data_IF_983905489766
#
_entry.id   IF_983905489766
#
_cell.length_a   1.000
_cell.length_b   1.000
_cell.length_c   1.000
_cell.angle_alpha   90.00
_cell.angle_beta   90.00
_cell.angle_gamma   90.00
#
_symmetry.space_group_name_H-M   'P 1'
#
loop_
_entity.id
_entity.type
_entity.pdbx_description
1 polymer ?
#
# COMPACT_ATOMS: atom_id res chain seq x y z
N UNK A 1 -19.69 5.02 -3.67
CA UNK A 1 -19.16 4.31 -4.83
C UNK A 1 -20.04 4.48 -5.42
N UNK A 2 -20.48 4.83 -7.00
CA UNK A 2 -21.63 5.13 -7.94
C UNK A 2 -21.48 3.57 -8.72
N UNK A 3 -21.89 3.23 -9.09
CA UNK A 3 -22.14 1.97 -9.87
C UNK A 3 -21.28 1.80 -10.71
N UNK A 4 -20.57 2.75 -11.60
CA UNK A 4 -18.92 3.09 -12.69
C UNK A 4 -18.46 2.79 -11.84
N UNK A 5 -17.87 3.19 -10.53
CA UNK A 5 -16.67 3.12 -9.57
C UNK A 5 -16.63 1.55 -9.20
N UNK A 6 -17.15 0.87 -8.71
CA UNK A 6 -18.07 -0.43 -8.66
C UNK A 6 -17.49 -1.33 -9.89
N UNK A 7 -18.05 -1.27 -10.95
CA UNK A 7 -17.71 -1.61 -12.49
C UNK A 7 -15.71 -1.85 -12.78
N UNK A 8 -16.08 -0.36 -12.00
CA UNK A 8 -13.98 -0.01 -12.76
C UNK A 8 -13.40 -1.02 -11.40
N UNK A 9 -13.57 -0.82 -10.56
CA UNK A 9 -13.21 -1.63 -9.28
C UNK A 9 -13.26 -3.45 -9.86
N UNK A 10 -14.15 -4.29 -10.42
CA UNK A 10 -14.39 -5.12 -10.69
C UNK A 10 -13.40 -5.78 -11.62
N UNK A 11 -13.58 -4.68 -13.21
CA UNK A 11 -12.78 -4.89 -14.09
C UNK A 11 -11.48 -4.85 -14.16
N UNK A 12 -10.79 -3.65 -13.21
CA UNK A 12 -9.36 -2.93 -13.62
C UNK A 12 -8.76 -3.22 -11.69
N UNK A 13 -9.20 -4.08 -10.80
CA UNK A 13 -8.76 -4.45 -9.39
C UNK A 13 -8.61 -3.31 -8.52
N UNK A 14 -9.09 -1.97 -9.30
CA UNK A 14 -8.78 -0.41 -8.34
C UNK A 14 -9.92 0.51 -9.14
N UNK A 15 -10.23 1.53 -8.51
CA UNK A 15 -11.17 2.46 -8.88
C UNK A 15 -10.73 3.97 -7.35
N UNK A 16 -10.83 5.18 -8.46
CA UNK A 16 -10.08 6.07 -7.94
C UNK A 16 -11.38 7.16 -7.32
N UNK A 17 -11.66 7.65 -5.92
CA UNK A 17 -12.81 8.21 -5.47
C UNK A 17 -12.22 9.99 -5.47
N UNK A 18 -12.06 10.57 -6.64
CA UNK A 18 -11.92 12.06 -6.55
C UNK A 18 -12.78 12.65 -5.29
N UNK A 19 -11.65 13.32 -4.26
CA UNK A 19 -12.54 14.32 -3.24
C UNK A 19 -13.56 13.64 -2.30
N UNK A 20 -13.34 12.28 -1.89
CA UNK A 20 -13.46 11.84 -0.61
C UNK A 20 -13.23 12.52 0.60
N UNK A 21 -12.00 13.15 0.56
CA UNK A 21 -11.92 14.44 1.77
C UNK A 21 -11.49 15.28 0.79
N UNK A 22 -11.84 16.61 1.87
CA UNK A 22 -11.97 18.15 1.56
C UNK A 22 -10.32 18.56 1.43
N UNK A 23 -9.63 19.80 0.91
CA UNK A 23 -8.43 19.67 0.74
C UNK A 23 -7.68 20.30 2.45
N UNK A 24 -8.96 20.91 2.90
CA UNK A 24 -8.68 21.05 4.49
C UNK A 24 -8.76 20.04 5.27
N UNK A 25 -9.11 18.91 5.13
CA UNK A 25 -9.30 17.53 6.19
C UNK A 25 -7.45 16.63 5.58
N UNK A 26 -7.23 16.81 3.84
CA UNK A 26 -5.54 16.56 3.80
C UNK A 26 -4.93 17.32 4.23
N UNK A 27 -4.79 18.84 4.46
CA UNK A 27 -3.97 19.38 5.09
C UNK A 27 -4.03 18.97 6.38
N UNK A 28 -4.78 19.01 7.48
CA UNK A 28 -5.11 18.49 8.59
C UNK A 28 -4.17 17.37 8.74
N UNK A 29 -4.54 15.70 7.75
CA UNK A 29 -3.70 14.89 7.84
C UNK A 29 -2.20 14.81 7.30
N UNK A 30 -1.84 15.76 6.39
CA UNK A 30 -0.60 16.30 6.02
C UNK A 30 0.61 16.58 7.52
N UNK A 31 -0.20 17.80 8.31
CA UNK A 31 0.33 18.43 9.25
C UNK A 31 0.51 17.92 10.26
N UNK A 32 -0.17 16.00 10.90
CA UNK A 32 0.06 15.50 11.48
C UNK A 32 0.81 14.34 11.10
N UNK A 33 0.65 14.08 9.81
CA UNK A 33 2.46 13.50 9.00
C UNK A 33 3.62 13.92 9.40
N UNK A 34 3.82 15.74 9.03
CA UNK A 34 4.80 15.99 9.83
C UNK A 34 5.13 16.24 10.90
N UNK A 35 4.12 16.16 11.33
CA UNK A 35 4.24 15.79 13.24
C UNK A 35 5.31 14.80 13.85
N UNK A 36 4.25 13.51 12.88
CA UNK A 36 4.80 12.24 13.49
C UNK A 36 6.26 11.98 13.11
N UNK A 37 6.56 12.22 11.38
CA UNK A 37 7.85 12.20 10.80
C UNK A 37 8.65 12.80 11.87
N UNK A 38 9.09 13.88 12.99
CA UNK A 38 9.52 13.97 13.70
C UNK A 38 9.96 13.49 14.89
N UNK A 39 8.98 12.31 14.91
CA UNK A 39 8.83 11.30 15.98
C UNK A 39 10.21 9.83 15.96
N UNK A 40 9.94 9.85 17.19
CA UNK A 40 10.78 7.99 17.19
C UNK A 40 9.68 7.39 17.31
N UNK A 41 9.34 6.16 16.44
CA UNK A 41 8.36 4.91 16.74
C UNK A 41 8.99 4.03 16.33
N UNK A 42 8.40 1.93 16.66
CA UNK A 42 9.17 1.26 16.49
C UNK A 42 8.35 1.19 14.65
N UNK A 43 7.66 1.74 14.50
CA UNK A 43 6.94 1.72 13.30
C UNK A 43 7.90 2.17 11.85
N UNK A 44 9.02 3.39 12.23
CA UNK A 44 9.44 4.38 11.78
C UNK A 44 10.32 3.21 10.67
N UNK A 45 10.59 3.49 9.56
CA UNK A 45 11.41 2.79 8.19
C UNK A 45 12.07 3.98 7.64
N UNK A 46 13.24 3.70 7.35
CA UNK A 46 14.26 4.64 7.09
C UNK A 46 14.91 3.87 5.74
N UNK A 47 14.97 4.84 4.73
CA UNK A 47 16.15 4.53 3.38
C UNK A 47 17.30 3.77 3.43
N UNK A 48 17.55 3.24 2.94
CA UNK A 48 19.12 2.24 2.87
C UNK A 48 20.13 3.55 3.43
N UNK A 49 20.07 4.57 2.62
CA UNK A 49 20.87 5.86 3.81
C UNK A 49 20.77 5.85 5.28
N UNK A 50 19.97 5.35 5.97
CA UNK A 50 19.80 5.19 7.26
C UNK A 50 19.39 6.41 8.31
N UNK A 51 18.80 7.78 7.60
CA UNK A 51 18.66 9.12 7.64
C UNK A 51 17.46 9.62 7.15
N UNK A 52 16.84 9.63 5.58
CA UNK A 52 15.58 9.88 5.09
C UNK A 52 14.81 8.55 5.42
N UNK A 53 13.36 9.16 6.18
CA UNK A 53 12.36 8.60 6.19
C UNK A 53 11.67 8.37 5.20
N UNK A 54 11.41 6.64 5.09
CA UNK A 54 11.05 6.13 3.74
C UNK A 54 9.37 6.14 4.27
N UNK A 55 8.87 5.52 5.56
CA UNK A 55 7.70 4.93 5.76
C UNK A 55 7.28 5.56 7.49
N UNK A 56 6.13 5.54 7.71
CA UNK A 56 5.29 5.22 8.98
C UNK A 56 4.51 4.03 9.25
N UNK A 57 4.88 3.32 9.69
CA UNK A 57 4.15 1.84 10.36
C UNK A 57 2.87 2.19 11.43
N UNK A 58 1.41 1.78 11.02
CA UNK A 58 1.25 2.04 12.24
C UNK A 58 0.56 3.47 13.01
N UNK A 59 0.89 4.37 12.37
CA UNK A 59 0.52 5.85 12.62
C UNK A 59 -0.91 5.92 13.64
N UNK A 60 -1.83 4.95 13.54
CA UNK A 60 -3.11 5.28 14.32
C UNK A 60 -2.75 4.67 15.82
N UNK A 61 -1.24 4.17 15.85
CA UNK A 61 -0.84 4.14 17.31
C UNK A 61 -0.17 5.05 18.48
N UNK A 62 0.14 6.05 17.15
CA UNK A 62 0.80 7.36 17.73
C UNK A 62 -0.01 8.49 17.66
N UNK A 63 -1.45 8.49 16.79
CA UNK A 63 -2.26 9.78 16.39
C UNK A 63 -3.57 8.96 16.48
N UNK A 64 -4.41 9.96 17.75
CA UNK A 64 -5.68 9.59 17.41
C UNK A 64 -6.52 10.17 16.18
N UNK A 65 -5.76 11.07 15.60
CA UNK A 65 -6.36 11.71 14.33
C UNK A 65 -6.22 9.93 13.01
N UNK A 66 -5.53 9.81 12.78
CA UNK A 66 -4.47 8.39 11.88
C UNK A 66 -5.83 7.39 12.64
N UNK A 67 -6.01 7.38 13.88
CA UNK A 67 -6.94 6.17 14.46
C UNK A 67 -8.16 6.38 14.04
N UNK A 68 -8.66 7.66 14.32
CA UNK A 68 -10.14 7.97 13.09
C UNK A 68 -10.20 8.01 11.95
N UNK A 69 -9.23 8.02 11.26
CA UNK A 69 -9.16 8.27 9.73
C UNK A 69 -9.12 6.32 9.58
N UNK A 70 -8.81 5.72 10.49
CA UNK A 70 -8.93 4.46 10.02
C UNK A 70 -10.48 4.02 10.57
N UNK A 71 -11.17 4.48 11.58
CA UNK A 71 -12.48 4.66 11.51
C UNK A 71 -13.84 5.41 10.51
N UNK A 72 -12.93 5.74 9.87
CA UNK A 72 -14.24 6.49 8.86
C UNK A 72 -15.08 5.94 8.29
N UNK A 73 -16.41 6.38 8.53
CA UNK A 73 -17.62 5.78 7.82
C UNK A 73 -17.15 5.85 5.99
N UNK A 74 -16.73 7.15 5.71
CA UNK A 74 -16.36 7.28 4.18
C UNK A 74 -15.77 5.96 3.74
N UNK A 75 -13.91 5.65 3.89
CA UNK A 75 -13.79 4.56 4.07
C UNK A 75 -14.27 3.28 4.32
N UNK A 76 -14.87 3.14 5.66
CA UNK A 76 -15.22 1.86 6.13
C UNK A 76 -16.73 0.96 5.27
N UNK A 77 -17.47 2.22 5.17
CA UNK A 77 -18.66 1.62 4.23
C UNK A 77 -18.40 1.06 2.52
N UNK A 78 -17.22 1.52 1.89
CA UNK A 78 -16.69 1.28 0.81
C UNK A 78 -15.77 -0.05 1.10
N UNK A 79 -15.20 -0.08 2.22
CA UNK A 79 -14.25 -1.71 2.12
C UNK A 79 -15.62 -2.49 2.68
N UNK A 80 -16.67 -2.20 3.47
CA UNK A 80 -17.23 -3.33 3.79
C UNK A 80 -18.34 -3.80 2.72
N UNK A 81 -18.63 -2.91 1.81
CA UNK A 81 -19.62 -3.20 0.58
C UNK A 81 -18.69 -4.15 -0.28
N UNK A 82 -17.19 -3.65 -0.61
CA UNK A 82 -16.44 -4.37 -1.39
C UNK A 82 -16.20 -5.80 -0.95
N UNK A 83 -15.75 -6.07 0.15
CA UNK A 83 -15.74 -7.48 0.92
C UNK A 83 -16.83 -7.82 1.44
N UNK A 84 -17.92 -7.89 1.47
CA UNK A 84 -19.43 -7.93 1.53
C UNK A 84 -19.23 -8.31 3.42
N UNK A 85 -18.94 -7.68 4.07
CA UNK A 85 -19.18 -7.91 5.56
C UNK A 85 -18.24 -6.69 6.10
N UNK A 86 -18.17 -7.13 7.49
CA UNK A 86 -17.27 -5.96 8.38
C UNK A 86 -16.13 -6.23 8.36
N UNK A 87 -15.14 -5.31 8.04
CA UNK A 87 -13.89 -5.03 8.02
C UNK A 87 -13.11 -4.96 9.12
N UNK A 88 -11.74 -5.09 9.63
CA UNK A 88 -10.91 -4.58 10.16
C UNK A 88 -9.29 -4.06 9.35
N UNK A 89 -8.67 -3.29 10.31
CA UNK A 89 -7.28 -3.05 9.45
C UNK A 89 -6.40 -3.80 9.81
N UNK A 90 -5.79 -4.73 8.48
CA UNK A 90 -4.72 -5.18 8.53
C UNK A 90 -3.12 -4.40 8.56
N UNK A 91 -3.21 -3.41 7.68
CA UNK A 91 -1.84 -3.08 8.28
C UNK A 91 -2.19 -1.70 7.74
N UNK A 92 -1.21 -0.76 8.42
CA UNK A 92 -1.31 0.80 8.14
C UNK A 92 -0.50 1.40 8.14
N UNK A 93 0.19 2.28 6.65
CA UNK A 93 1.31 2.94 6.25
C UNK A 93 1.24 4.26 5.96
N UNK A 94 2.31 5.30 6.29
CA UNK A 94 2.17 6.26 5.34
C UNK A 94 3.48 6.55 4.81
N UNK A 95 3.50 6.36 3.44
CA UNK A 95 4.45 6.42 2.44
C UNK A 95 5.13 7.83 2.30
N UNK A 96 6.26 8.21 2.92
CA UNK A 96 6.79 9.66 2.27
C UNK A 96 7.68 9.08 1.26
N UNK A 97 7.19 9.72 0.17
CA UNK A 97 8.31 9.73 -0.44
C UNK A 97 9.04 10.94 -0.39
N UNK A 98 10.06 11.02 0.20
CA UNK A 98 10.88 12.45 -0.01
C UNK A 98 11.27 12.98 -1.83
N UNK A 99 11.28 14.07 -1.79
CA UNK A 99 11.56 14.72 -3.26
C UNK A 99 12.96 14.32 -3.56
N UNK A 100 13.45 13.75 -4.38
CA UNK A 100 14.71 13.73 -5.27
C UNK A 100 15.60 12.30 -4.42
N UNK A 101 15.12 11.76 -3.26
CA UNK A 101 15.23 10.48 -2.58
C UNK A 101 14.60 9.74 -2.37
N UNK A 102 13.46 9.38 -2.87
CA UNK A 102 13.01 8.11 -2.26
C UNK A 102 13.31 7.26 -3.94
N UNK A 103 13.53 6.17 -3.32
CA UNK A 103 13.39 5.09 -4.18
C UNK A 103 12.00 4.98 -4.62
N UNK A 104 12.80 3.67 -5.81
CA UNK A 104 11.13 2.82 -6.43
C UNK A 104 10.40 1.83 -5.25
N UNK A 105 9.50 1.33 -5.68
CA UNK A 105 8.87 0.49 -5.18
C UNK A 105 8.92 -1.07 -6.25
N UNK A 106 9.32 -2.30 -6.25
CA UNK A 106 9.28 -2.63 -7.02
C UNK A 106 7.68 -3.13 -6.96
N UNK A 107 7.59 -3.60 -8.49
CA UNK A 107 6.39 -4.64 -9.03
C UNK A 107 6.38 -5.85 -7.90
N UNK A 108 4.96 -5.83 -7.06
CA UNK A 108 4.39 -6.65 -6.10
C UNK A 108 3.05 -6.84 -6.36
N UNK A 109 2.63 -7.93 -5.53
CA UNK A 109 1.12 -8.06 -5.14
C UNK A 109 1.05 -7.94 -3.00
N UNK A 110 0.51 -7.27 -2.68
CA UNK A 110 0.49 -7.39 -1.39
C UNK A 110 -0.22 -8.23 -0.94
N UNK A 111 -1.38 -9.21 -1.36
CA UNK A 111 -1.77 -10.27 -0.82
C UNK A 111 -0.68 -11.62 -0.72
N UNK A 112 0.31 -11.78 -2.12
CA UNK A 112 1.74 -12.39 -1.75
C UNK A 112 2.58 -12.58 -0.74
N UNK A 113 2.68 -11.51 -0.28
CA UNK A 113 3.13 -11.36 0.78
C UNK A 113 2.39 -11.59 2.06
N UNK A 114 1.28 -11.01 2.27
CA UNK A 114 0.38 -11.16 3.09
C UNK A 114 0.53 -13.08 3.78
N UNK A 115 -0.01 -13.74 2.17
CA UNK A 115 0.00 -14.88 2.39
C UNK A 115 0.98 -15.93 2.78
N UNK A 116 2.41 -15.26 2.38
CA UNK A 116 3.55 -16.27 2.54
C UNK A 116 4.37 -15.78 3.92
N UNK A 117 4.04 -14.39 4.56
CA UNK A 117 4.40 -14.12 5.95
C UNK A 117 3.87 -14.34 6.99
N UNK A 118 2.59 -13.75 6.49
CA UNK A 118 1.26 -13.53 7.44
C UNK A 118 0.47 -14.24 7.70
N UNK A 119 0.35 -15.27 7.02
CA UNK A 119 -0.53 -16.84 6.83
C UNK A 119 -1.78 -16.00 6.37
N UNK A 120 -2.11 -15.10 5.69
CA UNK A 120 -3.85 -14.88 5.19
C UNK A 120 -3.85 -15.63 4.10
N UNK A 121 -5.22 -16.40 4.29
CA UNK A 121 -5.58 -17.60 3.00
C UNK A 121 -6.29 -17.47 2.58
N UNK A 122 -6.74 -16.25 2.27
CA UNK A 122 -8.21 -15.45 1.06
C UNK A 122 -7.85 -13.66 0.83
N UNK A 123 -7.43 -13.62 -0.33
CA UNK A 123 -7.31 -12.36 -0.77
C UNK A 123 -8.48 -11.81 -0.88
N UNK A 124 -9.09 -11.75 1.10
CA UNK A 124 -10.19 -11.08 0.63
C UNK A 124 -9.95 -9.64 1.53
N UNK A 125 -9.47 -8.72 1.23
CA UNK A 125 -8.85 -7.85 1.72
C UNK A 125 -8.43 -6.71 0.26
N UNK A 126 -8.25 -5.30 0.74
CA UNK A 126 -8.25 -4.51 -0.05
C UNK A 126 -7.21 -3.32 0.53
N UNK A 127 -6.69 -2.66 -0.41
CA UNK A 127 -6.20 -1.63 0.39
C UNK A 127 -6.81 -0.21 -0.30
N UNK A 128 -6.30 0.19 0.97
CA UNK A 128 -7.10 1.78 0.75
C UNK A 128 -5.89 3.37 0.51
N UNK A 129 -5.90 3.72 -0.35
CA UNK A 129 -4.80 4.63 -0.22
C UNK A 129 -5.47 6.26 -0.40
N UNK A 130 -4.94 6.81 0.47
CA UNK A 130 -5.39 8.57 0.46
C UNK A 130 -4.25 9.17 0.17
N UNK A 131 -4.53 9.70 -0.92
CA UNK A 131 -3.65 11.02 -1.37
C UNK A 131 -3.41 12.12 -0.88
N UNK A 132 -1.96 11.99 -0.12
CA UNK A 132 -1.64 13.61 1.11
C UNK A 132 -1.67 14.51 0.36
N UNK A 133 -0.49 14.28 -0.54
CA UNK A 133 -0.12 15.44 -2.20
C UNK A 133 -0.66 15.46 -3.14
N UNK A 134 -0.72 15.98 -3.87
CA UNK A 134 -0.55 16.09 -5.11
C UNK A 134 -0.04 15.08 -6.12
N UNK A 135 -0.74 14.34 -6.56
CA UNK A 135 -0.33 13.01 -7.09
C UNK A 135 -0.14 12.90 -8.71
N UNK A 136 1.23 13.32 -9.78
CA UNK A 136 1.13 13.38 -11.08
C UNK A 136 2.22 12.56 -11.04
N UNK A 137 2.66 12.11 -12.86
CA UNK A 137 3.68 11.83 -13.58
C UNK A 137 5.38 11.86 -13.33
N UNK A 138 5.54 13.45 -12.44
CA UNK A 138 6.73 13.57 -12.19
C UNK A 138 6.90 12.91 -10.79
N UNK A 139 6.10 12.67 -9.83
CA UNK A 139 6.62 12.46 -8.59
C UNK A 139 6.57 11.13 -8.39
N UNK A 140 6.57 10.25 -9.25
CA UNK A 140 6.46 8.96 -9.49
C UNK A 140 5.58 8.28 -8.54
N UNK A 141 4.54 8.04 -9.37
CA UNK A 141 3.32 8.09 -8.97
C UNK A 141 3.02 6.26 -8.85
N UNK A 142 1.69 5.76 -7.69
CA UNK A 142 1.75 4.17 -7.53
C UNK A 142 0.95 4.40 -9.14
N UNK A 143 1.78 3.10 -9.87
CA UNK A 143 1.13 2.56 -10.65
C UNK A 143 0.03 0.89 -10.78
N UNK A 144 -0.63 0.51 -11.19
CA UNK A 144 -1.04 -0.42 -10.90
C UNK A 144 -1.18 -1.46 -12.67
N UNK A 145 -1.36 -2.55 -12.53
CA UNK A 145 -1.90 -3.14 -13.68
C UNK A 145 -3.18 -3.72 -13.99
N UNK A 146 -4.13 -3.10 -14.47
CA UNK A 146 -4.99 -3.59 -14.37
C UNK A 146 -5.16 -4.98 -14.87
N UNK A 147 -6.68 -5.59 -13.75
CA UNK A 147 -6.95 -6.91 -14.06
C UNK A 147 -6.19 -7.77 -13.71
N UNK A 148 -4.69 -7.55 -13.24
CA UNK A 148 -4.05 -9.00 -12.33
C UNK A 148 -4.26 -9.38 -11.26
N UNK A 149 -5.32 -8.62 -10.54
CA UNK A 149 -6.42 -9.10 -9.33
C UNK A 149 -6.61 -10.37 -9.61
N UNK A 150 -6.78 -10.96 -11.00
CA UNK A 150 -7.44 -12.35 -11.30
C UNK A 150 -6.23 -13.23 -11.75
N UNK A 151 -5.26 -12.98 -11.88
CA UNK A 151 -4.18 -13.64 -12.23
C UNK A 151 -3.96 -14.62 -10.99
N UNK A 152 -3.50 -16.19 -11.17
CA UNK A 152 -3.05 -17.05 -10.07
C UNK A 152 -1.73 -16.97 -9.62
N UNK A 153 -1.60 -16.82 -8.33
CA UNK A 153 -0.76 -15.77 -7.51
C UNK A 153 0.23 -17.59 -7.20
N UNK A 154 1.49 -17.80 -7.72
CA UNK A 154 1.87 -19.06 -7.85
C UNK A 154 3.86 -18.31 -8.26
N UNK A 155 4.66 -19.13 -7.11
CA UNK A 155 5.75 -18.37 -6.86
C UNK A 155 6.99 -18.69 -8.60
N UNK A 156 6.49 -19.28 -9.70
CA UNK A 156 6.85 -19.04 -10.67
C UNK A 156 6.81 -17.43 -11.55
N UNK A 157 5.34 -16.51 -11.01
CA UNK A 157 5.61 -15.19 -11.73
C UNK A 157 6.69 -14.18 -10.90
N UNK A 158 7.33 -14.61 -9.77
CA UNK A 158 8.02 -14.23 -8.84
C UNK A 158 9.32 -14.30 -9.67
N UNK A 159 10.51 -13.40 -9.54
CA UNK A 159 11.83 -13.66 -9.81
C UNK A 159 12.28 -14.30 -8.18
N UNK A 160 13.07 -14.96 -8.32
CA UNK A 160 13.72 -15.67 -7.13
C UNK A 160 15.28 -15.05 -6.68
N UNK A 161 15.21 -14.98 -5.01
CA UNK A 161 14.96 -16.58 -4.50
C UNK A 161 14.74 -16.64 -3.32
N UNK A 162 13.26 -17.17 -3.09
CA UNK A 162 13.22 -17.99 -1.96
C UNK A 162 14.94 -18.34 -1.33
N UNK A 163 15.01 -18.00 -0.74
CA UNK A 163 16.76 -18.63 0.31
C UNK A 163 17.42 -17.57 1.06
N UNK A 164 17.44 -16.49 1.24
CA UNK A 164 18.25 -15.30 1.96
C UNK A 164 17.73 -13.86 2.87
N UNK A 165 16.80 -14.18 2.52
CA UNK A 165 15.80 -13.26 3.28
C UNK A 165 14.90 -13.41 4.23
N UNK A 166 14.87 -14.09 5.42
CA UNK A 166 14.14 -13.96 6.18
C UNK A 166 13.66 -12.85 7.11
N UNK A 167 12.31 -13.30 7.07
CA UNK A 167 11.49 -11.86 7.87
C UNK A 167 11.62 -11.30 9.45
N UNK A 168 12.25 -12.82 9.43
CA UNK A 168 12.02 -13.49 11.24
C UNK A 168 11.84 -12.24 12.35
N UNK A 169 12.96 -12.06 12.78
CA UNK A 169 12.37 -11.04 13.91
C UNK A 169 12.45 -9.16 13.57
N UNK A 170 13.21 -9.28 11.91
CA UNK A 170 13.16 -7.90 11.28
C UNK A 170 12.29 -7.67 10.51
N UNK A 171 11.04 -7.58 10.35
CA UNK A 171 10.14 -7.38 9.74
C UNK A 171 10.39 -5.93 8.66
N UNK A 172 11.30 -5.24 9.32
CA UNK A 172 11.27 -4.21 8.49
C UNK A 172 12.00 -4.72 6.94
N UNK A 173 12.71 -5.74 6.48
CA UNK A 173 13.02 -6.20 5.47
C UNK A 173 11.45 -6.46 4.66
N UNK A 174 10.72 -6.65 5.17
CA UNK A 174 9.43 -7.14 4.17
C UNK A 174 8.63 -5.77 3.56
N UNK A 175 9.48 -4.43 4.16
CA UNK A 175 8.81 -3.15 3.59
C UNK A 175 9.89 -2.59 3.10
N UNK A 176 11.05 -3.15 3.06
CA UNK A 176 12.54 -2.20 2.52
C UNK A 176 12.82 -1.91 1.18
N UNK A 177 13.37 -1.90 0.06
CA UNK A 177 13.53 -1.37 -0.92
C UNK A 177 13.60 -2.66 -2.41
N UNK A 178 14.38 -3.84 -1.86
CA UNK A 178 14.25 -4.92 -2.35
C UNK A 178 13.34 -5.87 -1.84
N UNK A 179 12.78 -6.15 -2.61
CA UNK A 179 11.01 -6.78 -2.33
C UNK A 179 11.50 -8.49 -2.41
N UNK A 180 11.29 -9.31 -1.63
CA UNK A 180 11.47 -10.70 -1.57
C UNK A 180 10.47 -11.11 -2.81
N UNK A 181 9.55 -10.76 -2.82
CA UNK A 181 8.77 -11.48 -3.82
C UNK A 181 8.10 -10.38 -4.89
N UNK A 182 9.24 -9.49 -5.51
CA UNK A 182 8.82 -9.07 -6.99
C UNK A 182 8.66 -9.46 -7.75
N UNK A 183 7.55 -9.19 -8.53
CA UNK A 183 6.74 -9.65 -9.87
C UNK A 183 8.18 -10.27 -11.09
N UNK A 184 8.26 -11.34 -11.47
CA UNK A 184 9.00 -10.93 -12.82
C UNK A 184 9.35 -10.38 -13.91
N UNK A 185 10.24 -9.87 -14.76
CA UNK A 185 9.98 -9.12 -15.50
C UNK A 185 9.59 -10.11 -16.73
N UNK A 186 9.39 -11.14 -16.68
CA UNK A 186 8.76 -12.22 -18.05
C UNK A 186 7.97 -12.15 -17.60
N UNK A 187 6.85 -12.06 -16.82
CA UNK A 187 5.30 -12.26 -16.08
C UNK A 187 4.97 -10.42 -16.54
N UNK A 188 5.78 -9.74 -16.10
CA UNK A 188 5.25 -7.98 -16.52
C UNK A 188 5.19 -7.72 -18.57
N UNK A 189 5.96 -8.53 -19.02
CA UNK A 189 6.18 -8.41 -20.29
C UNK A 189 5.05 -8.97 -21.13
N UNK A 190 4.50 -9.99 -20.37
CA UNK A 190 2.87 -10.74 -20.74
C UNK A 190 2.48 -10.01 -20.93
N UNK A 191 1.82 -9.28 -19.72
CA UNK A 191 0.18 -8.26 -19.32
C UNK A 191 0.62 -6.90 -20.24
N UNK A 192 1.74 -6.44 -20.92
CA UNK A 192 1.87 -5.16 -21.12
C UNK A 192 1.83 -5.01 -22.67
N UNK A 193 1.41 -6.87 -23.14
CA UNK A 193 1.28 -7.20 -24.71
C UNK A 193 -0.27 -7.13 -25.21
N UNK A 194 -1.06 -6.89 -24.24
CA UNK A 194 -2.38 -7.02 -24.42
C UNK A 194 -2.76 -5.65 -24.14
#
# INVERSE_FOLDING_TARGET
>A
MEAKDLESYRIQGFTLLESLYTRQEVNILNAETHRLMGESSIGRVLEENGTTLRSINGPHLNSELFQNLACDARLLSQAEMLLGGPVYVHQYKINTKQAFHGQNWEWHSDYWFWKKEDGMPEPKALTAVIFLDEVNEFNGPMLLVPGTQYDELIDEIHDRPYGELDGGDNWAITTAQNLKYRLSETYLRKKNRK
#
